data_IF_058688212111
#
_entry.id   IF_058688212111
#
_cell.length_a   1.000
_cell.length_b   1.000
_cell.length_c   1.000
_cell.angle_alpha   90.00
_cell.angle_beta   90.00
_cell.angle_gamma   90.00
#
_symmetry.space_group_name_H-M   'P 1'
#
loop_
_entity.id
_entity.type
_entity.pdbx_description
1 polymer ?
#
# COMPACT_ATOMS: atom_id res chain seq x y z
N UNK A 1 -14.95 -17.60 26.26
CA UNK A 1 -13.92 -16.63 26.00
C UNK A 1 -13.12 -16.73 24.60
N UNK A 2 -13.13 -18.20 23.96
CA UNK A 2 -12.27 -18.42 22.74
C UNK A 2 -13.28 -18.35 21.64
N UNK A 3 -14.96 -18.31 21.67
CA UNK A 3 -16.24 -17.64 20.52
C UNK A 3 -15.36 -15.73 20.71
N UNK A 4 -15.14 -15.74 21.73
CA UNK A 4 -15.64 -14.11 21.23
C UNK A 4 -14.05 -13.34 20.66
N UNK A 5 -13.06 -14.21 20.67
CA UNK A 5 -12.05 -13.95 19.88
C UNK A 5 -11.82 -14.49 18.58
N UNK A 6 -12.75 -15.61 18.15
CA UNK A 6 -12.81 -15.73 16.85
C UNK A 6 -13.72 -14.65 15.70
N UNK A 7 -14.84 -14.08 16.38
CA UNK A 7 -15.68 -13.09 16.30
C UNK A 7 -14.93 -12.09 15.77
N UNK A 8 -14.19 -11.94 16.77
CA UNK A 8 -13.43 -10.38 16.47
C UNK A 8 -12.21 -10.43 15.00
N UNK A 9 -11.70 -11.36 14.93
CA UNK A 9 -10.93 -11.91 14.05
C UNK A 9 -11.46 -11.78 12.77
N UNK A 10 -12.59 -12.15 12.51
CA UNK A 10 -13.60 -12.13 11.39
C UNK A 10 -13.59 -10.84 10.93
N UNK A 11 -14.40 -10.22 11.99
CA UNK A 11 -14.83 -8.94 12.02
C UNK A 11 -13.93 -7.56 11.42
N UNK A 12 -12.58 -7.59 11.68
CA UNK A 12 -11.24 -6.97 11.92
C UNK A 12 -11.08 -7.57 10.09
N UNK A 13 -10.85 -8.39 9.80
CA UNK A 13 -10.06 -9.10 8.27
C UNK A 13 -11.10 -8.66 7.48
N UNK A 14 -12.43 -8.83 7.67
CA UNK A 14 -13.57 -8.39 6.84
C UNK A 14 -13.52 -6.56 7.14
N UNK A 15 -13.29 -6.46 7.52
CA UNK A 15 -12.74 -4.40 7.62
C UNK A 15 -11.70 -4.14 7.05
N UNK A 16 -10.89 -4.70 7.17
CA UNK A 16 -9.53 -4.66 6.21
C UNK A 16 -9.88 -5.20 4.61
N UNK A 17 -10.49 -5.93 4.25
CA UNK A 17 -11.14 -6.37 3.43
C UNK A 17 -11.41 -4.99 2.18
N UNK A 18 -12.51 -4.48 3.10
CA UNK A 18 -13.49 -3.35 2.28
C UNK A 18 -12.58 -2.66 2.44
N UNK A 19 -11.56 -2.00 3.09
CA UNK A 19 -10.67 -0.96 2.90
C UNK A 19 -10.06 -1.31 1.73
N UNK A 20 -9.35 -2.25 1.59
CA UNK A 20 -8.65 -2.53 0.34
C UNK A 20 -9.58 -2.28 -1.10
N UNK A 21 -10.91 -2.78 -1.00
CA UNK A 21 -11.29 -3.08 -1.99
C UNK A 21 -11.86 -1.07 -2.35
N UNK A 22 -12.08 -0.13 -1.36
CA UNK A 22 -12.58 1.26 -1.18
C UNK A 22 -10.70 1.27 -1.98
N UNK A 23 -10.02 1.46 -1.81
CA UNK A 23 -8.70 1.80 -1.76
C UNK A 23 -8.21 1.63 -3.35
N UNK A 24 -8.26 0.43 -3.93
CA UNK A 24 -8.46 -0.43 -5.42
C UNK A 24 -9.80 1.00 -6.31
N UNK A 25 -11.02 1.14 -5.52
CA UNK A 25 -11.69 1.87 -6.21
C UNK A 25 -11.18 3.56 -6.19
N UNK A 26 -10.39 3.78 -5.97
CA UNK A 26 -9.65 5.44 -5.80
C UNK A 26 -8.66 4.99 -7.08
N UNK A 27 -7.58 4.32 -6.91
CA UNK A 27 -6.54 3.97 -8.02
C UNK A 27 -6.11 2.67 -8.17
N UNK A 28 -6.51 1.77 -9.32
CA UNK A 28 -6.33 0.56 -9.70
C UNK A 28 -4.90 -0.01 -9.44
N UNK A 29 -4.08 1.04 -9.45
CA UNK A 29 -2.73 0.23 -8.86
C UNK A 29 -2.46 -0.18 -7.50
N UNK A 30 -2.95 0.36 -6.68
CA UNK A 30 -3.21 -0.07 -4.98
C UNK A 30 -3.95 -1.71 -5.76
N UNK A 31 -4.63 -1.90 -6.71
CA UNK A 31 -4.58 -3.58 -6.76
C UNK A 31 -3.38 -4.49 -6.38
N UNK A 32 -2.26 -4.61 -6.44
CA UNK A 32 -1.14 -4.48 -6.45
C UNK A 32 -1.05 -4.92 -4.75
N UNK A 33 -1.37 -4.46 -4.27
CA UNK A 33 -1.09 -4.45 -2.61
C UNK A 33 -1.90 -5.68 -2.33
N UNK A 34 -2.98 -6.64 -2.81
CA UNK A 34 -3.28 -7.60 -2.47
C UNK A 34 -2.14 -8.94 -2.26
N UNK A 35 -1.03 -8.30 -2.96
CA UNK A 35 0.01 -9.21 -2.49
C UNK A 35 0.57 -9.29 -1.17
N UNK A 36 -0.22 -8.77 -0.13
CA UNK A 36 0.24 -8.57 1.50
C UNK A 36 -0.78 -9.68 1.73
N UNK A 37 -1.59 -10.45 0.94
CA UNK A 37 -2.76 -11.38 1.54
C UNK A 37 -1.62 -12.98 1.30
N UNK A 38 -1.03 -12.70 0.53
CA UNK A 38 0.37 -14.08 0.39
C UNK A 38 0.82 -14.56 2.06
N UNK A 39 1.31 -13.29 2.96
CA UNK A 39 2.26 -13.67 3.94
C UNK A 39 1.09 -13.74 5.13
N UNK A 40 -0.18 -12.86 4.91
CA UNK A 40 -1.32 -13.49 5.73
C UNK A 40 -1.41 -15.11 6.22
N UNK A 41 -1.85 -15.40 4.60
CA UNK A 41 -2.10 -17.00 4.29
C UNK A 41 -1.45 -17.29 4.54
N UNK A 42 -0.35 -17.50 4.43
CA UNK A 42 1.03 -18.66 4.70
C UNK A 42 1.35 -18.69 6.39
N UNK A 43 1.13 -17.31 7.18
CA UNK A 43 0.77 -17.63 8.36
C UNK A 43 -0.74 -18.35 9.15
N UNK A 44 -1.03 -18.10 8.53
CA UNK A 44 -2.34 -18.93 9.29
C UNK A 44 -2.36 -20.45 8.58
N UNK A 45 -1.32 -20.69 7.71
CA UNK A 45 -1.09 -22.08 7.00
C UNK A 45 -0.32 -22.85 8.15
N UNK A 46 0.70 -22.09 8.72
CA UNK A 46 1.97 -22.61 9.41
C UNK A 46 1.46 -22.57 10.86
N UNK A 47 0.51 -21.80 11.31
CA UNK A 47 0.13 -21.84 12.80
C UNK A 47 -1.76 -22.67 12.46
N UNK A 48 -1.92 -23.33 11.45
CA UNK A 48 -2.84 -24.45 11.29
C UNK A 48 -4.56 -23.23 11.39
N UNK A 49 -4.13 -22.06 11.16
CA UNK A 49 -5.22 -21.88 11.12
C UNK A 49 -6.18 -21.26 10.08
N UNK A 50 -6.13 -22.32 8.86
CA UNK A 50 -6.27 -22.07 7.67
C UNK A 50 -8.08 -22.05 7.83
N UNK A 51 -8.68 -22.78 8.64
CA UNK A 51 -10.29 -23.30 8.46
C UNK A 51 -11.14 -21.33 9.25
N UNK A 52 -9.86 -20.71 9.74
CA UNK A 52 -10.90 -18.93 10.02
C UNK A 52 -10.95 -18.55 8.84
N UNK A 53 -10.39 -18.62 7.93
CA UNK A 53 -10.80 -18.02 6.37
C UNK A 53 -11.90 -18.66 5.88
N UNK A 54 -12.48 -20.24 6.45
CA UNK A 54 -13.74 -20.39 6.13
C UNK A 54 -15.20 -19.41 6.69
N UNK A 55 -14.58 -18.68 8.03
CA UNK A 55 -15.81 -17.82 8.59
C UNK A 55 -15.67 -16.18 7.82
N UNK A 56 -14.88 -16.17 6.87
CA UNK A 56 -14.93 -15.07 5.78
C UNK A 56 -15.85 -15.11 5.07
N UNK A 57 -16.46 -16.23 4.40
CA UNK A 57 -17.15 -16.70 3.91
C UNK A 57 -18.80 -16.24 4.12
N UNK A 58 -18.90 -16.49 5.33
CA UNK A 58 -20.24 -16.11 6.45
C UNK A 58 -20.20 -14.57 6.41
N UNK A 59 -19.35 -13.99 6.53
CA UNK A 59 -19.45 -12.52 7.21
C UNK A 59 -20.32 -11.63 5.68
N UNK A 60 -21.01 -10.76 6.31
CA UNK A 60 -21.69 -10.14 4.92
C UNK A 60 -20.91 -8.69 4.32
N UNK A 61 -20.19 -8.15 5.41
CA UNK A 61 -19.49 -7.39 4.89
C UNK A 61 -17.39 -7.94 3.74
N UNK A 62 -16.95 -9.57 3.48
CA UNK A 62 -16.68 -9.91 2.62
C UNK A 62 -17.65 -10.07 1.51
N UNK A 63 -19.02 -10.14 1.27
CA UNK A 63 -19.82 -9.73 -0.03
C UNK A 63 -19.87 -8.87 -0.16
N UNK A 64 -19.76 -7.84 0.59
CA UNK A 64 -19.74 -6.38 0.04
C UNK A 64 -18.76 -6.13 -0.83
N UNK A 65 -17.43 -6.36 0.18
CA UNK A 65 -16.43 -6.06 -0.98
C UNK A 65 -16.06 -6.64 -2.33
N UNK A 66 -16.39 -7.83 -2.07
CA UNK A 66 -16.83 -8.51 -3.36
C UNK A 66 -17.67 -7.65 -4.33
N UNK A 67 -18.37 -7.77 -4.24
CA UNK A 67 -19.83 -6.60 -4.92
C UNK A 67 -19.29 -5.17 -5.40
N UNK A 68 -18.48 -4.92 -3.93
CA UNK A 68 -17.82 -3.83 -4.55
C UNK A 68 -16.97 -3.26 -5.51
N UNK A 69 -16.14 -4.50 -5.31
CA UNK A 69 -14.81 -4.73 -6.95
C UNK A 69 -15.24 -4.81 -7.56
N UNK A 70 -16.42 -5.72 -7.99
CA UNK A 70 -17.29 -5.53 -9.24
C UNK A 70 -17.61 -4.96 -9.75
N UNK A 71 -17.97 -4.09 -9.29
CA UNK A 71 -18.64 -2.34 -9.44
C UNK A 71 -17.65 -1.85 -9.80
N UNK A 72 -16.61 -1.37 -9.41
CA UNK A 72 -15.44 -0.89 -10.19
C UNK A 72 -14.72 -1.33 -11.12
N UNK A 73 -14.74 -2.85 -11.67
CA UNK A 73 -14.58 -2.89 -12.25
C UNK A 73 -15.39 -2.79 -13.77
N UNK A 74 -16.54 -2.75 -13.33
CA UNK A 74 -17.86 -3.04 -14.38
C UNK A 74 -18.00 -1.49 -14.56
N UNK A 75 -17.62 -0.37 -13.99
CA UNK A 75 -17.95 0.89 -14.24
C UNK A 75 -16.14 1.54 -15.11
N UNK A 76 -14.93 0.46 -15.21
CA UNK A 76 -13.73 0.73 -15.78
C UNK A 76 -14.18 -0.04 -17.03
N UNK A 77 -14.56 -1.21 -17.00
CA UNK A 77 -15.08 -1.61 -18.56
C UNK A 77 -15.86 -0.75 -19.17
N UNK A 78 -17.32 -0.26 -18.78
CA UNK A 78 -18.37 0.34 -19.30
C UNK A 78 -17.75 1.51 -19.76
N UNK A 79 -17.28 2.66 -18.73
CA UNK A 79 -16.16 3.69 -19.24
C UNK A 79 -15.02 3.70 -20.87
N UNK A 80 -14.20 2.58 -20.21
CA UNK A 80 -13.55 2.31 -21.33
C UNK A 80 -12.63 1.03 -22.23
N UNK A 81 -14.08 0.10 -22.17
CA UNK A 81 -13.51 -1.08 -22.34
C UNK A 81 -12.37 -2.56 -21.77
N UNK A 82 -11.73 -1.65 -21.30
CA UNK A 82 -10.88 -2.75 -20.14
C UNK A 82 -11.20 -2.65 -19.14
N UNK A 83 -11.10 -3.76 -18.34
CA UNK A 83 -11.29 -4.10 -17.49
C UNK A 83 -10.48 -3.69 -16.36
N UNK A 84 -9.26 -3.78 -16.66
CA UNK A 84 -7.86 -2.84 -16.01
C UNK A 84 -6.85 -1.85 -16.45
N UNK A 85 -7.75 -0.73 -16.79
CA UNK A 85 -7.47 0.64 -17.22
C UNK A 85 -6.18 1.00 -16.18
N UNK A 86 -5.22 1.33 -16.91
CA UNK A 86 -4.71 1.89 -18.51
C UNK A 86 -4.05 -0.10 -19.17
N UNK A 87 -4.10 -0.93 -18.51
CA UNK A 87 -3.90 -2.44 -19.35
C UNK A 87 -4.25 -2.67 -20.26
N UNK A 88 -3.45 -2.53 -21.49
CA UNK A 88 -3.96 -2.58 -23.09
C UNK A 88 -4.19 -4.89 -22.99
N UNK A 89 -3.35 -5.11 -22.28
CA UNK A 89 -3.90 -6.40 -22.23
C UNK A 89 -5.15 -6.89 -21.86
N UNK A 90 -5.90 -6.17 -21.16
CA UNK A 90 -7.28 -6.53 -20.47
C UNK A 90 -7.97 -5.36 -21.09
N UNK A 91 -8.34 -4.85 -22.58
CA UNK A 91 -9.09 -4.24 -23.10
C UNK A 91 -9.68 -4.94 -24.31
N UNK A 92 -11.14 -4.67 -24.67
CA UNK A 92 -12.01 -5.08 -25.40
C UNK A 92 -12.03 -4.35 -26.44
N UNK A 93 -11.62 -4.59 -27.74
CA UNK A 93 -12.12 -3.15 -28.89
C UNK A 93 -13.28 -3.60 -29.77
N UNK A 94 -14.06 -4.63 -29.47
CA UNK A 94 -15.41 -5.27 -30.33
C UNK A 94 -16.66 -4.23 -30.14
N UNK A 95 -16.42 -3.22 -29.10
CA UNK A 95 -17.50 -2.44 -28.60
C UNK A 95 -17.03 -1.55 -29.44
N UNK A 96 -18.66 -0.53 -29.87
CA UNK A 96 -17.98 0.77 -30.45
C UNK A 96 -18.05 1.58 -29.49
N UNK A 97 -18.49 1.72 -28.25
CA UNK A 97 -17.89 3.21 -27.22
C UNK A 97 -16.09 2.42 -26.62
N UNK A 98 -15.48 1.18 -27.28
CA UNK A 98 -14.60 1.51 -26.08
C UNK A 98 -13.13 1.99 -26.81
N UNK A 99 -12.10 2.25 -25.93
CA UNK A 99 -11.19 3.23 -25.94
C UNK A 99 -10.31 2.61 -27.01
N UNK A 100 -9.56 2.97 -27.95
CA UNK A 100 -9.13 1.95 -28.75
C UNK A 100 -7.30 1.58 -28.21
N UNK A 101 -6.83 0.25 -28.41
CA UNK A 101 -5.71 0.22 -27.74
C UNK A 101 -4.28 1.00 -28.26
N UNK A 102 -4.00 1.14 -29.49
CA UNK A 102 -3.22 2.01 -29.54
C UNK A 102 -3.53 3.67 -28.31
N UNK A 103 -4.42 3.72 -27.96
CA UNK A 103 -4.46 5.13 -27.36
C UNK A 103 -4.39 4.44 -25.92
N UNK A 104 -5.14 3.47 -25.35
CA UNK A 104 -4.63 3.10 -24.38
C UNK A 104 -3.08 3.20 -23.91
N UNK A 105 -2.51 2.39 -24.89
CA UNK A 105 -0.84 2.36 -24.83
C UNK A 105 -0.03 3.57 -24.79
N UNK A 106 -0.15 4.84 -25.88
CA UNK A 106 -0.48 5.64 -25.69
C UNK A 106 -0.63 6.77 -23.86
N UNK A 107 -1.76 6.55 -23.57
CA UNK A 107 -1.92 7.09 -22.22
C UNK A 107 -0.98 6.54 -21.44
N UNK A 108 -0.76 4.96 -21.54
CA UNK A 108 -0.13 4.23 -20.34
C UNK A 108 1.25 4.85 -20.00
N UNK A 109 2.22 5.43 -21.56
CA UNK A 109 2.95 5.71 -22.12
C UNK A 109 3.89 7.16 -21.50
N UNK A 110 2.35 8.14 -21.80
CA UNK A 110 2.30 9.16 -21.11
C UNK A 110 1.97 9.89 -19.65
N UNK A 111 1.30 8.69 -18.90
CA UNK A 111 1.88 8.35 -17.38
C UNK A 111 3.14 8.48 -16.95
N UNK A 112 3.38 6.95 -17.36
CA UNK A 112 4.69 6.51 -17.40
C UNK A 112 5.72 7.88 -17.47
N UNK A 113 5.84 8.26 -18.57
CA UNK A 113 6.75 9.19 -18.71
C UNK A 113 7.05 10.61 -17.96
N UNK A 114 5.37 10.99 -17.48
CA UNK A 114 4.83 12.00 -16.48
C UNK A 114 5.87 11.55 -15.24
N UNK A 115 5.19 10.72 -14.63
CA UNK A 115 5.80 10.21 -13.55
C UNK A 115 7.72 10.00 -13.60
N UNK A 116 8.18 9.74 -14.35
CA UNK A 116 9.73 9.59 -14.53
C UNK A 116 10.52 11.09 -14.55
N UNK A 117 9.40 11.60 -15.35
CA UNK A 117 10.62 13.18 -15.31
C UNK A 117 10.54 14.15 -14.64
N UNK A 118 9.55 13.75 -13.42
CA UNK A 118 9.70 14.73 -12.19
C UNK A 118 8.22 14.72 -11.71
N UNK A 119 7.18 14.28 -12.49
CA UNK A 119 5.55 14.87 -12.25
C UNK A 119 5.37 16.36 -12.21
N UNK A 120 6.04 17.03 -12.98
CA UNK A 120 5.62 18.48 -13.13
C UNK A 120 5.37 18.74 -14.35
N UNK A 121 4.92 20.20 -14.63
CA UNK A 121 4.35 20.88 -15.76
C UNK A 121 6.21 20.95 -16.45
N UNK A 122 5.88 20.85 -18.21
CA UNK A 122 7.35 20.83 -18.99
C UNK A 122 7.75 19.30 -19.15
N UNK A 123 7.37 17.96 -18.68
CA UNK A 123 8.05 17.10 -18.46
C UNK A 123 7.97 16.54 -19.51
N UNK A 124 7.71 16.97 -20.59
CA UNK A 124 7.47 16.47 -21.81
C UNK A 124 9.27 16.24 -22.94
N UNK A 125 9.12 14.93 -23.56
CA UNK A 125 10.03 14.37 -24.16
C UNK A 125 9.82 14.49 -25.26
N UNK A 126 11.72 14.36 -26.22
CA UNK A 126 10.82 14.77 -27.79
C UNK A 126 10.94 13.35 -27.71
N UNK A 127 11.47 12.14 -27.12
CA UNK A 127 11.52 10.72 -27.22
C UNK A 127 11.04 10.11 -26.01
N UNK A 128 9.82 10.07 -25.96
CA UNK A 128 9.23 9.67 -24.37
C UNK A 128 9.61 7.92 -24.38
N UNK A 129 9.69 7.19 -25.47
CA UNK A 129 10.04 5.98 -25.56
C UNK A 129 11.20 5.46 -25.39
N UNK A 130 11.89 6.05 -25.61
CA UNK A 130 13.69 5.90 -25.42
C UNK A 130 13.54 6.36 -24.01
N UNK A 131 13.24 7.35 -23.50
CA UNK A 131 13.41 7.99 -21.94
C UNK A 131 12.54 7.48 -21.26
N UNK A 132 11.52 6.94 -21.27
CA UNK A 132 11.27 5.50 -19.82
C UNK A 132 11.69 3.97 -19.90
N UNK A 133 12.43 3.93 -20.99
CA UNK A 133 13.74 2.43 -21.20
C UNK A 133 14.82 2.60 -20.10
N UNK A 134 15.02 1.44 -19.14
CA UNK A 134 15.54 1.37 -18.78
C UNK A 134 15.77 2.34 -17.31
N UNK A 135 17.32 3.00 -17.36
CA UNK A 135 17.50 3.64 -16.20
C UNK A 135 17.76 5.28 -17.03
N UNK A 136 17.05 5.36 -18.38
CA UNK A 136 17.67 6.90 -18.72
C UNK A 136 16.74 8.23 -17.99
N UNK A 137 16.17 8.07 -17.78
CA UNK A 137 15.22 8.94 -16.91
C UNK A 137 15.70 9.05 -15.38
N UNK A 138 16.43 8.27 -14.77
CA UNK A 138 16.69 8.18 -13.80
C UNK A 138 17.38 9.57 -13.28
N UNK A 139 18.49 9.63 -13.96
CA UNK A 139 19.60 11.36 -13.58
C UNK A 139 18.37 12.34 -13.42
N UNK A 140 17.76 13.01 -14.42
CA UNK A 140 16.27 13.91 -14.14
C UNK A 140 15.22 13.43 -13.28
N UNK A 141 15.17 12.28 -12.82
CA UNK A 141 14.40 11.79 -11.82
C UNK A 141 15.05 12.37 -10.43
N UNK A 142 16.07 12.29 -10.35
CA UNK A 142 16.45 12.55 -9.27
C UNK A 142 16.96 14.22 -8.96
N UNK A 143 17.01 14.60 -9.79
CA UNK A 143 17.35 16.28 -9.78
C UNK A 143 15.92 16.87 -9.64
N UNK A 144 15.17 16.62 -10.46
CA UNK A 144 14.01 17.25 -10.63
C UNK A 144 12.87 16.79 -9.22
N UNK A 145 13.13 15.18 -8.88
CA UNK A 145 11.84 14.97 -7.86
C UNK A 145 12.26 14.39 -7.00
N UNK A 146 13.62 13.67 -6.90
CA UNK A 146 14.02 13.06 -5.36
C UNK A 146 13.97 13.97 -4.30
N UNK A 147 15.35 15.17 -4.81
CA UNK A 147 15.64 16.34 -4.18
C UNK A 147 14.26 17.26 -3.77
N UNK A 148 13.49 17.36 -4.56
CA UNK A 148 12.29 18.44 -4.05
C UNK A 148 11.40 17.58 -3.46
N UNK A 149 11.15 16.29 -3.64
CA UNK A 149 9.75 16.07 -2.97
C UNK A 149 10.32 14.50 -1.84
N UNK A 150 11.03 13.47 -2.91
CA UNK A 150 10.82 12.59 -1.89
C UNK A 150 11.85 12.84 -0.76
N UNK A 151 12.68 13.54 -0.78
CA UNK A 151 14.31 13.25 0.35
C UNK A 151 12.84 14.16 1.70
N UNK A 152 12.10 15.36 0.90
CA UNK A 152 11.31 15.99 2.30
C UNK A 152 10.74 15.06 3.00
N UNK A 153 10.36 13.86 2.28
CA UNK A 153 9.37 12.76 2.70
C UNK A 153 9.52 12.34 3.57
N UNK A 154 10.53 11.64 2.96
CA UNK A 154 11.81 10.89 4.10
C UNK A 154 12.01 11.34 5.36
N UNK A 155 12.42 12.45 4.88
CA UNK A 155 13.20 13.21 6.48
C UNK A 155 11.90 13.58 7.19
N UNK A 156 11.02 13.46 7.16
CA UNK A 156 9.25 13.87 7.90
C UNK A 156 8.89 12.47 8.28
N UNK A 157 9.09 11.86 7.64
CA UNK A 157 9.45 10.37 8.31
C UNK A 157 10.66 9.49 9.22
N UNK A 158 11.53 9.99 9.07
CA UNK A 158 12.27 10.21 9.97
C UNK A 158 12.23 10.76 11.51
N UNK A 159 11.92 11.69 10.91
CA UNK A 159 11.66 12.65 12.25
C UNK A 159 10.62 11.92 12.81
N UNK A 160 9.27 11.47 12.54
CA UNK A 160 8.20 10.76 13.22
C UNK A 160 8.61 9.58 14.19
N UNK A 161 9.53 8.87 13.23
CA UNK A 161 9.76 7.48 13.83
C UNK A 161 10.84 8.08 14.98
N UNK A 162 11.61 9.10 14.76
CA UNK A 162 12.38 9.64 15.77
C UNK A 162 11.90 10.29 17.13
N UNK A 163 10.67 10.86 16.82
CA UNK A 163 9.88 11.60 17.66
C UNK A 163 8.81 10.51 18.58
N UNK A 164 8.68 9.85 17.67
CA UNK A 164 8.01 8.17 18.53
C UNK A 164 8.87 7.85 19.37
N UNK A 165 10.05 7.02 18.71
CA UNK A 165 10.99 6.49 19.73
C UNK A 165 11.06 7.10 20.49
N UNK A 166 11.35 8.46 21.02
CA UNK A 166 11.89 9.79 22.10
C UNK A 166 10.43 9.19 22.84
N UNK A 167 9.43 9.69 22.69
CA UNK A 167 7.90 9.33 23.03
C UNK A 167 7.54 8.18 24.23
N UNK A 168 7.69 6.92 23.47
CA UNK A 168 7.03 5.33 23.89
C UNK A 168 8.59 4.81 23.97
N UNK A 169 10.05 5.14 24.02
CA UNK A 169 11.15 4.17 24.14
C UNK A 169 11.70 4.93 25.38
N UNK A 170 10.66 4.35 26.97
CA UNK A 170 11.73 5.09 27.95
C UNK A 170 12.48 3.44 28.48
N UNK A 171 13.65 4.14 29.06
CA UNK A 171 14.24 3.13 29.61
C UNK A 171 13.37 2.41 30.72
N UNK A 172 12.76 2.06 30.28
CA UNK A 172 11.87 0.58 31.95
C UNK A 172 12.75 -0.28 31.56
N UNK A 173 12.84 -0.99 32.79
CA UNK A 173 13.94 -2.27 32.78
C UNK A 173 13.17 -3.20 32.01
N UNK A 174 12.97 -3.51 30.56
CA UNK A 174 12.47 -4.45 30.08
C UNK A 174 12.08 -5.92 30.70
N UNK A 175 10.86 -5.93 31.09
CA UNK A 175 10.51 -7.66 30.82
C UNK A 175 10.33 -7.83 29.75
N UNK A 176 11.26 -8.45 29.12
CA UNK A 176 11.26 -9.70 27.98
C UNK A 176 10.25 -10.96 27.90
N UNK A 177 8.89 -9.82 27.93
CA UNK A 177 7.34 -10.93 27.87
C UNK A 177 8.38 -11.40 26.42
N UNK A 178 7.96 -12.76 26.86
CA UNK A 178 8.48 -13.67 25.35
C UNK A 178 7.23 -13.72 24.59
N UNK A 179 7.58 -12.62 24.01
CA UNK A 179 6.94 -12.57 22.66
C UNK A 179 6.81 -13.91 21.54
N UNK A 180 5.81 -14.47 21.07
CA UNK A 180 6.10 -14.91 19.61
C UNK A 180 6.64 -13.77 18.96
N UNK A 181 7.97 -14.52 18.35
CA UNK A 181 8.17 -13.44 16.96
C UNK A 181 7.57 -13.60 16.03
N UNK A 182 7.14 -12.45 15.74
CA UNK A 182 6.22 -12.54 14.38
C UNK A 182 7.23 -12.42 13.57
N UNK A 183 7.13 -12.83 12.43
CA UNK A 183 8.27 -13.21 11.39
C UNK A 183 8.03 -12.25 10.34
N UNK A 184 8.30 -10.75 10.11
CA UNK A 184 8.48 -9.97 9.62
C UNK A 184 8.81 -10.07 7.80
N UNK A 185 9.17 -11.49 7.46
CA UNK A 185 10.43 -11.36 6.24
C UNK A 185 9.53 -11.42 5.05
N UNK A 186 8.38 -11.87 4.85
CA UNK A 186 7.30 -12.21 3.75
C UNK A 186 6.80 -11.41 3.91
N UNK A 187 6.24 -9.90 4.79
CA UNK A 187 6.15 -8.31 4.85
C UNK A 187 6.91 -7.55 3.84
N UNK A 188 7.98 -7.82 4.55
CA UNK A 188 9.21 -7.22 3.99
C UNK A 188 9.49 -7.65 2.26
N UNK A 189 9.28 -8.72 2.50
CA UNK A 189 9.58 -9.06 0.65
C UNK A 189 8.31 -8.51 -0.42
N UNK A 190 7.36 -8.49 0.65
CA UNK A 190 6.35 -8.03 -0.65
C UNK A 190 6.36 -6.56 -0.57
N UNK A 191 6.73 -6.19 0.32
CA UNK A 191 6.84 -4.47 0.22
C UNK A 191 7.80 -4.34 -1.01
N UNK A 192 8.91 -5.29 -1.16
CA UNK A 192 10.40 -4.80 -2.09
C UNK A 192 9.80 -4.95 -3.23
N UNK A 193 9.18 -5.83 -3.60
CA UNK A 193 8.26 -6.18 -4.95
C UNK A 193 7.28 -5.16 -5.36
N UNK A 194 6.91 -4.63 -4.17
CA UNK A 194 5.85 -3.10 -4.99
C UNK A 194 6.93 -2.09 -5.01
N UNK A 195 7.95 -1.75 -4.22
CA UNK A 195 8.54 -0.76 -4.27
C UNK A 195 9.54 -0.66 -5.38
N UNK A 196 9.87 -1.82 -6.07
CA UNK A 196 10.44 -2.31 -7.34
C UNK A 196 9.84 -1.53 -8.58
N UNK A 197 8.56 -2.54 -8.15
CA UNK A 197 7.20 -2.18 -9.69
C UNK A 197 6.99 -0.12 -9.48
N UNK A 198 6.80 0.08 -8.35
CA UNK A 198 6.41 1.43 -8.14
C UNK A 198 8.00 1.89 -8.44
N UNK A 199 8.92 1.85 -8.69
CA UNK A 199 9.84 2.33 -8.69
C UNK A 199 10.30 2.32 -10.68
N UNK A 200 10.15 1.36 -11.08
CA UNK A 200 10.18 0.77 -12.48
C UNK A 200 9.31 1.73 -13.26
N UNK A 201 7.98 1.87 -12.92
CA UNK A 201 7.29 1.86 -14.05
C UNK A 201 6.73 3.47 -13.56
N UNK A 202 6.61 4.07 -12.45
CA UNK A 202 5.62 5.01 -12.22
C UNK A 202 6.33 5.59 -10.36
N UNK A 203 7.37 6.15 -10.78
CA UNK A 203 8.61 6.58 -9.30
C UNK A 203 7.60 7.87 -8.64
N UNK A 204 6.62 8.22 -8.69
CA UNK A 204 6.17 9.14 -8.29
C UNK A 204 5.26 8.97 -6.72
N UNK A 205 5.45 9.26 -5.54
CA UNK A 205 5.12 9.55 -4.81
C UNK A 205 3.04 9.48 -4.86
N UNK A 206 2.83 10.14 -5.62
CA UNK A 206 1.26 10.13 -6.14
C UNK A 206 0.50 8.39 -5.90
N UNK A 207 1.61 8.15 -7.21
CA UNK A 207 1.28 6.35 -7.53
C UNK A 207 1.60 5.55 -6.56
N UNK A 208 1.26 5.74 -4.87
CA UNK A 208 1.72 4.28 -4.03
C UNK A 208 3.14 5.05 -3.35
N UNK A 209 3.62 5.74 -3.85
CA UNK A 209 5.29 6.07 -2.90
C UNK A 209 5.25 6.14 -1.86
N UNK A 210 4.37 7.26 -1.58
CA UNK A 210 3.90 7.48 -0.38
C UNK A 210 3.53 6.38 0.77
N UNK A 211 2.75 5.64 0.45
CA UNK A 211 2.38 4.50 1.36
C UNK A 211 3.02 3.23 1.13
N UNK A 212 4.28 3.13 0.36
CA UNK A 212 5.50 2.33 -0.10
C UNK A 212 6.48 2.39 1.16
N UNK A 213 6.97 3.87 0.97
CA UNK A 213 7.95 4.25 1.80
C UNK A 213 7.51 4.43 3.32
N UNK A 214 6.34 4.85 3.33
CA UNK A 214 5.46 4.56 4.83
C UNK A 214 6.08 3.45 5.42
N UNK A 215 5.55 2.05 4.48
CA UNK A 215 5.73 1.03 4.77
C UNK A 215 7.38 0.36 5.54
N UNK A 216 8.04 0.69 4.63
CA UNK A 216 9.14 0.45 4.87
C UNK A 216 9.99 0.91 6.23
N UNK A 217 9.57 1.96 6.73
CA UNK A 217 9.69 2.65 8.24
C UNK A 217 8.73 2.04 9.06
N UNK A 218 7.79 2.01 9.11
CA UNK A 218 6.50 1.78 10.27
C UNK A 218 6.59 0.42 10.16
N UNK A 219 6.81 -0.61 9.64
CA UNK A 219 7.01 -2.24 9.55
C UNK A 219 8.53 -2.18 10.91
N UNK A 220 9.80 -1.80 10.62
CA UNK A 220 10.73 -2.24 11.59
C UNK A 220 10.19 -1.36 12.90
N UNK A 221 9.24 -0.21 13.29
CA UNK A 221 8.88 0.57 13.83
C UNK A 221 8.02 -0.42 14.90
N UNK A 222 7.16 -0.44 14.03
CA UNK A 222 5.99 -1.58 14.57
C UNK A 222 6.54 -2.79 15.75
N UNK A 223 7.86 -3.34 15.70
CA UNK A 223 8.42 -4.35 16.07
C UNK A 223 9.22 -3.90 17.27
N UNK A 224 10.14 -2.64 16.93
CA UNK A 224 10.93 -1.89 18.19
C UNK A 224 9.59 -1.52 18.95
N UNK A 225 8.20 -0.95 18.90
CA UNK A 225 7.29 -0.89 19.84
C UNK A 225 7.05 -1.75 20.71
N UNK A 226 6.49 -3.02 20.00
CA UNK A 226 6.41 -4.30 20.15
C UNK A 226 7.22 -4.87 21.61
N UNK A 227 8.17 -4.40 21.50
CA UNK A 227 9.54 -5.00 22.84
C UNK A 227 9.59 -3.96 23.54
N UNK A 228 9.29 -2.95 22.92
CA UNK A 228 9.43 -1.65 24.74
C UNK A 228 7.87 -1.22 24.97
N UNK A 229 6.84 -1.86 24.56
CA UNK A 229 5.32 -2.03 24.86
C UNK A 229 5.14 -2.01 26.28
N UNK A 230 5.18 -1.24 27.33
CA UNK A 230 5.01 -1.41 28.91
C UNK A 230 3.26 -1.12 29.19
N UNK A 231 2.36 -2.11 29.25
CA UNK A 231 1.08 -2.29 28.71
C UNK A 231 0.20 -1.10 29.58
N UNK A 232 0.54 -0.35 30.57
CA UNK A 232 0.12 0.45 32.23
C UNK A 232 0.15 1.95 31.24
N UNK A 233 1.24 1.76 30.84
CA UNK A 233 1.75 3.83 30.57
C UNK A 233 1.03 4.16 29.06
N UNK A 234 0.92 3.94 28.04
CA UNK A 234 1.21 3.67 26.61
C UNK A 234 -0.53 4.57 26.43
N UNK A 235 -1.33 3.56 27.15
CA UNK A 235 -2.56 4.33 26.60
C UNK A 235 -2.71 5.89 27.15
N UNK A 236 -2.57 5.92 28.68
CA UNK A 236 -2.83 7.68 28.87
C UNK A 236 -1.86 8.20 28.75
N UNK A 237 -0.49 8.17 28.02
CA UNK A 237 0.37 9.00 26.89
C UNK A 237 -0.58 9.31 25.34
N UNK A 238 -0.51 8.24 25.18
CA UNK A 238 -1.81 8.33 23.91
C UNK A 238 -2.82 9.44 23.82
N UNK A 239 -3.71 9.17 24.91
CA UNK A 239 -4.75 10.10 25.27
C UNK A 239 -4.01 11.61 25.64
N UNK A 240 -3.40 11.93 26.02
CA UNK A 240 -2.48 13.00 26.64
C UNK A 240 -1.91 13.42 25.09
N UNK A 241 -1.38 12.89 24.19
CA UNK A 241 -0.95 13.27 22.98
C UNK A 241 -2.56 14.02 22.33
N UNK A 242 -3.93 13.05 21.81
CA UNK A 242 -4.58 13.20 21.38
C UNK A 242 -5.40 14.18 22.27
N UNK A 243 -5.57 14.28 23.37
CA UNK A 243 -6.20 15.38 24.28
C UNK A 243 -5.31 16.80 24.02
N UNK A 244 -4.22 17.10 23.32
CA UNK A 244 -3.24 18.01 23.73
C UNK A 244 -2.72 18.26 21.95
N UNK A 245 -3.56 17.65 20.88
CA UNK A 245 -3.86 17.61 19.43
C UNK A 245 -4.82 18.16 18.81
N UNK A 246 -5.78 18.35 19.54
CA UNK A 246 -7.24 19.08 19.38
C UNK A 246 -7.64 19.74 20.19
N UNK A 247 -7.12 21.43 19.57
CA UNK A 247 -7.80 22.31 20.65
C UNK A 247 -9.50 22.58 20.29
#
# INVERSE_FOLDING_TARGET
>A
NVRKNYNFFDITTAKIIILFTLIVGLKLFFLLYFIFIFPIIYYFYKDNKLHLFYNLFKNKLFYLSIFSLLLYISIYFVNTGCLFYPVSFFCFENFSWSIPIDKVDQLRLHYENWAKAGSGAGYENNDPENYVKYLNWFPNWIEKYFFNKVSDFILGLIFLVLLLTFVFCKKSKAQRLSNKNVDYKLYYIAILILFIEWFFNHPSLRYGGYSIIALLFFIPFSHIIDIFKSSKNLNRKVFIISASTFP
#
